data_IF_510198452421
#
_entry.id   IF_510198452421
#
_cell.length_a   1.000
_cell.length_b   1.000
_cell.length_c   1.000
_cell.angle_alpha   90.00
_cell.angle_beta   90.00
_cell.angle_gamma   90.00
#
_symmetry.space_group_name_H-M   'P 1'
#
loop_
_entity.id
_entity.type
_entity.pdbx_description
1 polymer ?
#
# COMPACT_ATOMS: atom_id res chain seq x y z
N UNK A 1 -10.86 4.59 -9.63
CA UNK A 1 -10.28 3.46 -10.48
C UNK A 1 -10.81 3.23 -11.76
N UNK A 2 -10.19 2.98 -12.63
CA UNK A 2 -10.88 2.41 -14.21
C UNK A 2 -9.89 0.60 -14.07
N UNK A 3 -10.97 -0.06 -14.88
CA UNK A 3 -10.18 -1.10 -15.05
C UNK A 3 -10.28 -0.85 -16.62
N UNK A 4 -9.32 -1.59 -17.31
CA UNK A 4 -8.91 -1.49 -18.99
C UNK A 4 -9.09 -3.06 -19.15
N UNK A 5 -10.12 -2.94 -20.92
CA UNK A 5 -10.28 -4.19 -20.98
C UNK A 5 -10.04 -3.50 -22.75
N UNK A 6 -9.58 -5.17 -23.42
CA UNK A 6 -9.49 -4.97 -24.55
C UNK A 6 -10.37 -3.82 -25.00
N UNK A 7 -9.98 -3.30 -26.53
CA UNK A 7 -11.24 -2.66 -27.38
C UNK A 7 -12.02 -3.31 -27.34
N UNK A 8 -12.37 -4.40 -28.05
CA UNK A 8 -13.40 -5.39 -27.97
C UNK A 8 -14.43 -5.55 -27.22
N UNK A 9 -14.10 -5.17 -25.74
CA UNK A 9 -14.50 -5.19 -24.42
C UNK A 9 -15.09 -4.54 -24.38
N UNK A 10 -14.15 -3.22 -24.41
CA UNK A 10 -14.66 -2.13 -24.52
C UNK A 10 -15.87 -1.56 -25.18
N UNK A 11 -15.53 -1.58 -26.11
CA UNK A 11 -16.64 -1.16 -27.57
C UNK A 11 -17.99 -2.26 -26.96
N UNK A 12 -17.82 -3.34 -26.41
CA UNK A 12 -19.33 -5.09 -25.53
C UNK A 12 -20.17 -3.42 -24.44
N UNK A 13 -18.97 -3.00 -23.39
CA UNK A 13 -19.91 -2.50 -22.48
C UNK A 13 -20.38 -1.42 -22.64
N UNK A 14 -19.77 -0.27 -24.02
CA UNK A 14 -20.37 0.71 -24.21
C UNK A 14 -21.72 0.65 -25.35
N UNK A 15 -21.46 -0.42 -26.03
CA UNK A 15 -23.19 -1.23 -26.46
C UNK A 15 -23.97 -1.58 -25.36
N UNK A 16 -24.12 -1.92 -24.32
CA UNK A 16 -24.63 -2.58 -23.46
C UNK A 16 -24.48 -4.26 -23.55
N UNK A 17 -23.59 -4.16 -24.45
CA UNK A 17 -23.60 -5.98 -24.90
C UNK A 17 -22.92 -6.93 -23.33
N UNK A 18 -22.08 -5.68 -22.75
CA UNK A 18 -21.18 -6.72 -21.65
C UNK A 18 -21.75 -5.64 -20.72
N UNK A 19 -21.10 -6.16 -19.27
CA UNK A 19 -21.66 -5.62 -18.20
C UNK A 19 -20.72 -5.87 -16.90
N UNK A 20 -19.60 -4.75 -16.54
CA UNK A 20 -19.14 -5.04 -15.59
C UNK A 20 -19.60 -5.78 -14.06
N UNK A 21 -19.13 -6.39 -13.63
CA UNK A 21 -19.54 -6.98 -12.15
C UNK A 21 -18.92 -6.50 -11.14
N UNK A 22 -19.96 -5.79 -10.46
CA UNK A 22 -19.99 -5.30 -8.85
C UNK A 22 -20.04 -5.71 -7.68
N UNK A 23 -19.27 -5.77 -7.11
CA UNK A 23 -18.98 -6.29 -5.68
C UNK A 23 -19.11 -5.40 -5.04
N UNK A 24 -20.41 -5.25 -3.73
CA UNK A 24 -20.39 -4.15 -2.81
C UNK A 24 -20.23 -2.70 -3.85
N UNK A 25 -20.61 -2.54 -4.59
CA UNK A 25 -20.51 -1.41 -5.38
C UNK A 25 -18.79 -0.85 -6.14
N UNK A 26 -18.27 -1.67 -5.76
CA UNK A 26 -16.73 -1.84 -6.32
C UNK A 26 -16.51 -2.77 -7.60
N UNK A 27 -16.23 -2.14 -8.73
CA UNK A 27 -15.67 -3.25 -9.80
C UNK A 27 -14.91 -4.19 -9.96
N UNK A 28 -15.30 -5.61 -9.90
CA UNK A 28 -13.73 -6.38 -9.68
C UNK A 28 -12.90 -6.71 -10.47
N UNK A 29 -13.06 -5.83 -11.99
CA UNK A 29 -12.47 -6.14 -13.32
C UNK A 29 -12.95 -7.21 -14.07
N UNK A 30 -14.02 -7.69 -14.27
CA UNK A 30 -15.12 -8.67 -14.63
C UNK A 30 -16.05 -8.41 -15.41
N UNK A 31 -16.06 -8.72 -16.80
CA UNK A 31 -17.43 -8.60 -17.17
C UNK A 31 -17.94 -10.05 -17.80
N UNK A 32 -20.01 -9.92 -17.58
CA UNK A 32 -20.53 -10.70 -18.46
C UNK A 32 -21.42 -10.67 -19.07
N UNK A 33 -21.59 -11.67 -19.97
CA UNK A 33 -22.76 -11.07 -21.23
C UNK A 33 -23.76 -10.78 -20.38
N UNK A 34 -24.88 -9.53 -21.26
CA UNK A 34 -26.23 -8.93 -20.48
C UNK A 34 -26.93 -10.12 -20.94
N UNK A 35 -27.09 -11.21 -22.31
CA UNK A 35 -28.49 -11.56 -22.34
C UNK A 35 -28.07 -13.17 -21.88
N UNK A 36 -26.73 -13.59 -21.66
CA UNK A 36 -26.84 -15.31 -21.80
C UNK A 36 -25.99 -15.24 -19.85
N UNK A 37 -25.23 -14.31 -19.24
CA UNK A 37 -25.07 -14.38 -18.28
C UNK A 37 -23.95 -14.57 -18.02
N UNK A 38 -23.04 -15.26 -18.73
CA UNK A 38 -21.77 -16.09 -18.85
C UNK A 38 -20.86 -14.73 -19.16
N UNK A 39 -19.85 -15.19 -18.06
CA UNK A 39 -18.21 -14.63 -17.91
C UNK A 39 -17.60 -14.30 -19.24
N UNK A 40 -17.29 -12.99 -19.66
CA UNK A 40 -16.70 -12.63 -21.36
C UNK A 40 -15.01 -12.50 -21.39
N UNK A 41 -14.53 -11.44 -20.22
CA UNK A 41 -13.60 -11.29 -20.06
C UNK A 41 -13.05 -10.65 -18.61
N UNK A 42 -11.41 -10.54 -18.42
CA UNK A 42 -10.82 -9.72 -17.02
C UNK A 42 -10.39 -9.04 -17.64
N UNK A 43 -9.98 -7.66 -17.05
CA UNK A 43 -9.37 -6.65 -17.10
C UNK A 43 -7.84 -6.89 -17.87
N UNK A 44 -7.45 -6.40 -18.20
CA UNK A 44 -6.11 -6.39 -19.02
C UNK A 44 -4.80 -5.25 -18.48
N UNK A 45 -5.90 -4.34 -17.79
CA UNK A 45 -5.09 -3.24 -16.50
C UNK A 45 -5.63 -2.68 -15.85
N UNK A 46 -5.06 -1.70 -14.94
CA UNK A 46 -5.86 -0.73 -14.15
C UNK A 46 -5.28 0.58 -13.98
N UNK A 47 -6.20 1.50 -13.93
CA UNK A 47 -5.51 3.03 -13.97
C UNK A 47 -6.42 3.39 -12.88
N UNK A 48 -5.07 4.25 -11.84
CA UNK A 48 -5.62 5.57 -10.84
C UNK A 48 -5.49 6.39 -11.66
N UNK A 49 -6.21 7.66 -11.40
CA UNK A 49 -5.64 9.06 -11.80
C UNK A 49 -5.65 9.31 -13.51
N UNK A 50 -5.92 8.06 -14.17
CA UNK A 50 -5.18 8.21 -15.43
C UNK A 50 -3.60 7.18 -15.27
N UNK A 51 -3.34 7.15 -14.30
CA UNK A 51 -2.10 6.52 -13.85
C UNK A 51 -2.23 4.72 -14.26
N UNK A 52 -1.05 4.18 -14.23
CA UNK A 52 -1.15 2.56 -13.87
C UNK A 52 -1.14 2.26 -12.65
N UNK A 53 -1.74 1.14 -11.90
CA UNK A 53 -1.66 1.17 -10.64
C UNK A 53 0.17 0.24 -10.30
N UNK A 54 0.69 1.32 -9.15
CA UNK A 54 2.05 0.73 -9.00
C UNK A 54 1.81 0.51 -7.01
N UNK A 55 1.31 -0.02 -6.75
CA UNK A 55 1.42 0.05 -4.93
C UNK A 55 2.89 0.05 -4.59
N UNK A 56 3.11 0.04 -3.77
CA UNK A 56 4.17 0.27 -2.87
C UNK A 56 4.31 -1.14 -1.96
N UNK A 57 3.04 -1.64 -1.67
CA UNK A 57 3.00 -2.98 -1.02
C UNK A 57 2.29 -4.28 -0.99
N UNK A 58 1.27 -3.92 -1.79
CA UNK A 58 0.46 -4.89 -2.24
C UNK A 58 0.42 -5.47 -3.80
N UNK A 59 0.87 -7.04 -3.82
CA UNK A 59 0.93 -7.26 -5.43
C UNK A 59 -0.35 -7.52 -6.17
N UNK A 60 0.11 -6.56 -7.33
CA UNK A 60 -0.81 -6.27 -8.13
C UNK A 60 -1.18 -7.85 -8.16
N UNK A 61 -0.57 -9.28 -8.67
CA UNK A 61 -1.09 -10.28 -8.64
C UNK A 61 -2.41 -10.88 -7.89
N UNK A 62 -2.75 -10.26 -6.77
CA UNK A 62 -3.89 -10.58 -5.72
C UNK A 62 -5.14 -10.58 -6.39
N UNK A 63 -5.04 -9.44 -7.13
CA UNK A 63 -6.35 -9.32 -8.22
C UNK A 63 -6.33 -10.29 -9.51
N UNK A 64 -5.28 -11.35 -9.60
CA UNK A 64 -5.80 -12.10 -10.63
C UNK A 64 -6.36 -13.23 -10.16
N UNK A 65 -6.02 -13.63 -9.15
CA UNK A 65 -6.20 -14.69 -8.02
C UNK A 65 -7.58 -14.99 -7.94
N UNK A 66 -8.71 -13.48 -7.98
CA UNK A 66 -9.82 -14.21 -7.51
C UNK A 66 -10.62 -15.06 -8.24
N UNK A 67 -10.03 -15.36 -9.39
CA UNK A 67 -10.91 -16.22 -10.18
C UNK A 67 -10.97 -17.58 -10.17
N UNK A 68 -9.37 -17.90 -9.89
CA UNK A 68 -8.88 -18.73 -10.16
C UNK A 68 -8.85 -20.35 -8.59
N UNK A 69 -9.52 -19.53 -7.67
CA UNK A 69 -9.70 -20.60 -6.49
C UNK A 69 -10.93 -21.79 -6.38
N UNK A 70 -11.84 -22.10 -7.52
CA UNK A 70 -13.09 -22.61 -7.29
C UNK A 70 -12.26 -24.18 -7.24
N UNK A 71 -11.60 -24.68 -6.20
CA UNK A 71 -11.09 -25.57 -6.12
C UNK A 71 -12.02 -27.25 -6.51
N UNK A 72 -13.34 -27.30 -6.46
CA UNK A 72 -14.32 -28.39 -6.62
C UNK A 72 -14.35 -28.94 -7.82
N UNK A 73 -13.51 -28.29 -8.97
CA UNK A 73 -13.93 -28.92 -10.41
C UNK A 73 -12.32 -28.27 -10.99
N UNK A 74 -10.92 -27.94 -10.69
CA UNK A 74 -9.78 -27.18 -11.47
C UNK A 74 -9.59 -28.93 -11.64
N UNK A 75 -8.77 -28.43 -12.92
CA UNK A 75 -8.12 -29.98 -13.52
C UNK A 75 -6.64 -29.91 -13.42
N UNK A 76 -5.62 -30.61 -12.96
CA UNK A 76 -4.19 -30.75 -12.93
C UNK A 76 -3.09 -29.56 -12.94
N UNK A 77 -3.89 -29.21 -14.47
CA UNK A 77 -3.22 -27.89 -15.28
C UNK A 77 -3.49 -26.50 -14.73
N UNK A 78 -4.58 -26.71 -14.01
CA UNK A 78 -5.04 -25.17 -14.32
C UNK A 78 -4.65 -25.02 -12.22
N UNK A 79 -4.43 -25.90 -11.24
CA UNK A 79 -4.37 -25.82 -10.27
C UNK A 79 -2.51 -25.59 -10.23
N UNK A 80 -2.00 -25.96 -11.59
CA UNK A 80 -0.77 -25.70 -11.62
C UNK A 80 0.03 -24.08 -12.05
N UNK A 81 -1.35 -23.73 -13.14
CA UNK A 81 -1.70 -22.46 -13.34
C UNK A 81 -2.13 -21.35 -11.76
N UNK A 82 -2.39 -21.69 -10.96
CA UNK A 82 -2.70 -21.49 -9.79
C UNK A 82 -1.89 -21.04 -8.67
N UNK A 83 -0.70 -22.16 -8.70
CA UNK A 83 0.10 -22.23 -7.94
C UNK A 83 1.41 -21.38 -8.65
N UNK A 84 1.45 -21.17 -10.10
CA UNK A 84 2.08 -19.92 -10.30
C UNK A 84 2.51 -18.83 -10.30
N UNK A 85 0.67 -18.24 -10.30
CA UNK A 85 0.15 -16.94 -9.65
C UNK A 85 0.63 -16.28 -7.99
N UNK A 86 0.06 -17.47 -7.03
CA UNK A 86 0.53 -17.52 -5.89
C UNK A 86 2.36 -16.98 -5.82
N UNK A 87 2.74 -18.14 -6.33
CA UNK A 87 4.38 -18.10 -6.53
C UNK A 87 4.63 -16.61 -6.58
N UNK A 88 4.18 -15.56 -8.07
CA UNK A 88 4.56 -14.80 -8.02
C UNK A 88 4.28 -13.79 -7.15
N UNK A 89 2.87 -13.53 -6.68
CA UNK A 89 2.52 -12.77 -5.77
C UNK A 89 3.54 -12.86 -4.49
N UNK A 90 3.98 -14.04 -3.95
CA UNK A 90 4.93 -14.22 -2.71
C UNK A 90 6.10 -13.88 -3.09
N UNK A 91 6.65 -13.96 -4.25
CA UNK A 91 7.97 -13.32 -4.70
C UNK A 91 7.93 -11.83 -4.97
N UNK A 92 6.49 -11.39 -5.19
CA UNK A 92 6.98 -9.78 -5.39
C UNK A 92 6.20 -9.46 -3.98
N UNK A 93 6.17 -9.92 -2.56
CA UNK A 93 5.77 -9.47 -1.28
C UNK A 93 7.22 -9.98 -1.29
N UNK A 94 7.74 -10.85 -0.99
CA UNK A 94 9.13 -10.90 -0.71
C UNK A 94 10.41 -9.78 -1.43
N UNK A 95 10.63 -9.25 -2.56
CA UNK A 95 11.00 -8.40 -3.21
C UNK A 95 10.49 -6.82 -2.45
N UNK A 96 9.43 -6.60 -2.76
CA UNK A 96 8.73 -5.68 -1.78
C UNK A 96 9.31 -5.35 -0.23
N UNK A 97 9.36 -6.40 0.47
CA UNK A 97 9.55 -6.47 1.73
C UNK A 97 11.20 -6.14 2.13
N UNK A 98 12.28 -6.63 1.14
CA UNK A 98 13.23 -6.72 0.86
C UNK A 98 14.04 -5.06 0.86
N UNK A 99 12.97 -4.30 -0.13
CA UNK A 99 13.30 -3.07 -0.50
C UNK A 99 13.04 -2.41 0.17
N UNK A 100 11.97 -2.44 1.11
CA UNK A 100 11.39 -1.71 2.12
C UNK A 100 12.51 -1.75 3.38
N UNK A 101 12.79 -2.90 3.83
CA UNK A 101 13.68 -3.30 4.93
C UNK A 101 15.01 -2.68 4.97
N UNK A 102 15.55 -2.91 3.43
CA UNK A 102 16.85 -1.67 3.00
C UNK A 102 16.94 -0.45 3.26
N UNK A 103 15.72 -0.27 3.33
CA UNK A 103 15.39 1.82 3.43
C UNK A 103 14.87 1.67 4.91
N UNK A 104 14.38 1.09 5.83
CA UNK A 104 14.08 1.51 7.29
C UNK A 104 15.84 1.87 8.03
N UNK A 105 16.74 1.09 7.55
CA UNK A 105 17.81 1.19 7.87
C UNK A 105 18.12 2.38 7.73
N UNK A 106 18.27 2.81 6.72
CA UNK A 106 18.56 4.35 6.05
C UNK A 106 17.58 5.15 6.66
N UNK A 107 16.26 5.75 6.72
CA UNK A 107 15.54 6.44 7.19
C UNK A 107 15.30 6.36 8.90
N UNK A 108 15.80 5.32 9.62
CA UNK A 108 16.19 5.24 11.45
C UNK A 108 17.73 6.09 11.18
N UNK A 109 18.72 6.23 10.42
CA UNK A 109 19.82 7.26 10.14
C UNK A 109 19.10 8.54 10.58
N UNK A 110 18.31 9.00 9.77
CA UNK A 110 18.14 9.97 8.99
C UNK A 110 17.11 11.35 9.93
N UNK A 111 17.69 11.12 11.59
CA UNK A 111 17.35 12.25 12.58
C UNK A 111 18.03 13.45 12.20
N UNK A 112 18.72 13.85 11.52
CA UNK A 112 19.03 15.25 10.71
C UNK A 112 18.30 15.44 9.09
N UNK A 113 17.80 16.71 9.22
CA UNK A 113 17.10 17.72 7.94
C UNK A 113 17.81 17.07 6.57
N UNK A 114 19.15 16.88 6.53
CA UNK A 114 19.54 16.80 5.35
C UNK A 114 19.98 15.76 4.77
N UNK A 115 19.79 14.51 5.93
CA UNK A 115 20.02 13.46 5.40
C UNK A 115 18.94 12.34 5.24
N UNK A 116 17.92 12.72 5.67
CA UNK A 116 16.23 12.41 5.12
C UNK A 116 15.97 13.15 4.05
N UNK A 117 16.33 13.94 3.86
CA UNK A 117 16.05 13.91 2.10
C UNK A 117 16.97 12.71 1.34
N UNK A 118 18.06 12.87 1.41
CA UNK A 118 18.77 12.27 0.61
C UNK A 118 18.56 10.26 0.94
N UNK A 119 18.08 9.91 2.12
CA UNK A 119 17.63 8.70 2.34
C UNK A 119 16.25 8.54 1.31
N UNK A 120 15.93 9.64 1.27
CA UNK A 120 14.60 9.80 0.74
C UNK A 120 14.42 9.83 -0.49
N UNK A 121 15.53 10.30 -1.43
CA UNK A 121 15.76 10.16 -2.71
C UNK A 121 16.70 8.77 -2.87
N UNK A 122 16.87 8.16 -2.55
CA UNK A 122 17.77 7.05 -2.67
C UNK A 122 16.77 6.13 -2.80
N UNK A 123 15.92 6.30 -1.70
CA UNK A 123 14.53 5.12 -1.41
C UNK A 123 13.46 5.16 -2.78
N UNK A 124 13.32 6.58 -3.32
CA UNK A 124 12.87 6.80 -5.00
C UNK A 124 13.22 6.08 -5.67
N UNK A 125 15.01 6.16 -5.57
CA UNK A 125 16.07 5.41 -6.82
C UNK A 125 16.10 3.75 -6.33
N UNK A 126 15.46 3.63 -5.16
CA UNK A 126 15.72 2.02 -4.98
C UNK A 126 14.58 1.34 -5.34
N UNK A 127 13.15 2.46 -5.55
CA UNK A 127 11.85 1.68 -5.63
C UNK A 127 11.85 1.59 -7.19
N UNK A 128 12.68 1.89 -8.03
CA UNK A 128 13.11 1.62 -9.23
C UNK A 128 13.86 0.36 -9.43
N UNK A 129 13.49 -1.11 -8.82
CA UNK A 129 14.11 -2.25 -8.81
C UNK A 129 15.27 -2.37 -9.88
N UNK A 130 15.39 -1.97 -10.87
CA UNK A 130 16.22 -1.85 -12.53
C UNK A 130 17.48 -0.75 -12.06
N UNK A 131 17.10 0.25 -11.61
CA UNK A 131 18.38 0.97 -10.83
C UNK A 131 19.19 0.37 -9.63
N UNK A 132 18.41 0.10 -8.93
CA UNK A 132 19.43 -0.56 -7.47
C UNK A 132 20.01 -2.13 -8.66
N UNK A 133 19.69 -2.64 -9.35
CA UNK A 133 20.75 -3.54 -10.27
C UNK A 133 21.95 -3.08 -11.33
N UNK A 134 21.44 -1.94 -11.68
CA UNK A 134 22.49 -0.89 -12.48
C UNK A 134 23.57 -0.27 -11.15
N UNK A 135 23.26 0.33 -10.04
CA UNK A 135 23.61 0.95 -9.01
C UNK A 135 25.13 0.01 -8.37
N UNK A 136 24.89 -1.75 -8.43
CA UNK A 136 26.27 -2.42 -8.00
C UNK A 136 25.66 -2.40 -6.37
N UNK A 137 24.20 -2.28 -5.94
CA UNK A 137 24.07 -2.40 -4.36
C UNK A 137 23.71 -3.80 -4.17
N UNK A 138 25.15 -4.34 -3.82
CA UNK A 138 25.00 -5.48 -3.02
C UNK A 138 23.65 -5.64 -1.94
N UNK A 139 22.32 -5.69 -1.95
CA UNK A 139 21.42 -6.21 -0.72
C UNK A 139 21.56 -7.54 -0.24
N UNK A 140 22.55 -7.30 1.11
CA UNK A 140 23.03 -8.62 1.83
C UNK A 140 21.77 -8.81 3.26
N UNK A 141 21.43 -9.99 3.24
CA UNK A 141 20.49 -9.92 4.28
C UNK A 141 19.00 -8.70 4.45
N UNK A 142 19.01 -8.33 3.20
CA UNK A 142 17.97 -7.43 3.37
C UNK A 142 18.03 -6.13 4.14
N UNK A 143 19.32 -5.81 3.89
CA UNK A 143 20.12 -4.34 4.00
C UNK A 143 20.99 -4.15 3.21
N UNK A 144 21.26 -2.96 3.08
CA UNK A 144 22.45 -2.06 2.05
C UNK A 144 23.76 -1.67 3.17
N UNK A 145 24.92 -1.27 2.61
CA UNK A 145 25.81 -1.46 2.99
C UNK A 145 25.71 0.62 2.74
N UNK A 146 25.86 1.10 3.79
CA UNK A 146 25.26 2.27 3.94
C UNK A 146 26.90 2.94 3.91
N UNK A 147 27.83 2.53 4.60
CA UNK A 147 29.45 2.94 4.16
C UNK A 147 29.37 3.04 3.11
N UNK A 148 28.94 2.26 2.06
CA UNK A 148 29.18 2.05 0.77
C UNK A 148 29.15 3.30 0.02
N UNK A 149 27.52 3.38 -0.14
CA UNK A 149 26.35 4.15 -0.59
C UNK A 149 27.32 5.85 -0.12
N UNK A 150 27.69 5.80 0.92
CA UNK A 150 27.64 7.36 1.11
C UNK A 150 29.15 7.63 1.10
N UNK A 151 30.05 6.95 0.37
CA UNK A 151 31.48 7.23 0.53
C UNK A 151 31.76 7.89 -0.20
N UNK A 152 31.21 8.37 -1.34
CA UNK A 152 31.37 9.62 -2.25
C UNK A 152 30.51 10.88 -1.76
N UNK A 153 29.63 10.80 -0.54
CA UNK A 153 28.87 12.06 -0.21
C UNK A 153 29.49 12.69 0.96
N UNK A 154 29.03 14.19 1.03
CA UNK A 154 29.76 15.28 1.76
C UNK A 154 29.87 14.59 3.04
N UNK A 155 31.46 14.95 3.93
CA UNK A 155 31.77 14.46 5.02
C UNK A 155 30.96 14.95 5.81
N UNK A 156 29.84 15.67 6.40
CA UNK A 156 29.16 15.50 7.39
C UNK A 156 28.32 14.17 7.49
N UNK A 157 27.84 14.18 6.17
CA UNK A 157 26.85 13.03 5.82
C UNK A 157 27.63 11.79 5.96
N UNK A 158 28.81 11.72 5.94
CA UNK A 158 29.67 10.33 6.26
C UNK A 158 29.84 10.44 7.62
N UNK A 159 30.23 11.70 8.61
CA UNK A 159 30.18 11.29 10.00
C UNK A 159 29.43 10.93 10.52
N UNK A 160 27.97 11.50 10.01
CA UNK A 160 26.79 11.01 10.88
C UNK A 160 26.43 9.87 10.57
N UNK A 161 26.32 8.73 9.36
CA UNK A 161 26.40 7.38 8.62
C UNK A 161 27.07 6.69 9.76
N UNK A 162 28.80 7.24 10.20
CA UNK A 162 29.52 6.91 11.35
C UNK A 162 28.94 6.62 12.70
N UNK A 163 28.42 8.28 13.07
CA UNK A 163 27.88 7.76 14.43
C UNK A 163 27.15 7.41 14.74
N UNK A 164 25.84 6.67 13.76
CA UNK A 164 24.42 6.33 14.16
C UNK A 164 25.04 4.80 14.04
N UNK A 165 25.89 4.08 12.98
CA UNK A 165 25.92 2.99 12.82
C UNK A 165 27.37 2.46 14.24
N UNK A 166 27.44 2.94 14.70
CA UNK A 166 28.00 2.91 16.46
C UNK A 166 27.06 3.01 17.51
N UNK A 167 25.59 3.73 16.93
CA UNK A 167 24.43 3.83 17.87
C UNK A 167 24.04 2.35 18.31
N UNK A 168 24.28 1.91 19.82
CA UNK A 168 23.81 0.63 20.18
C UNK A 168 22.31 0.15 20.27
N UNK A 169 21.32 1.10 20.77
CA UNK A 169 20.04 0.78 20.05
C UNK A 169 19.48 0.48 18.77
N UNK A 170 20.35 1.85 17.63
CA UNK A 170 20.04 1.22 15.97
C UNK A 170 20.65 -0.35 15.40
N UNK A 171 22.07 -0.18 16.25
CA UNK A 171 22.25 -2.10 16.06
C UNK A 171 21.07 -3.02 16.74
N UNK A 172 20.92 -3.00 17.61
CA UNK A 172 19.64 -3.83 18.28
C UNK A 172 18.46 -3.86 17.29
N UNK A 173 18.12 -2.73 16.91
CA UNK A 173 17.12 -2.44 16.56
C UNK A 173 17.43 -3.36 14.81
N UNK A 174 18.32 -3.14 14.14
CA UNK A 174 19.05 -3.51 13.08
C UNK A 174 18.86 -5.00 13.10
N UNK A 175 19.42 -6.13 14.21
CA UNK A 175 20.07 -7.21 14.36
C UNK A 175 18.11 -8.23 14.95
N UNK A 176 17.35 -7.23 15.33
CA UNK A 176 16.14 -8.00 15.63
C UNK A 176 15.39 -7.46 13.80
N UNK A 177 15.16 -6.32 13.53
CA UNK A 177 14.82 -6.66 12.14
C UNK A 177 15.59 -7.90 10.84
N UNK A 178 16.63 -7.49 10.91
CA UNK A 178 17.74 -8.94 10.24
C UNK A 178 16.86 -10.27 10.67
N UNK A 179 17.24 -10.75 11.93
CA UNK A 179 16.46 -11.96 12.48
C UNK A 179 15.34 -12.05 11.75
N UNK A 180 14.09 -11.59 12.09
CA UNK A 180 12.90 -11.34 11.51
C UNK A 180 12.42 -11.61 10.71
N UNK A 181 13.74 -10.66 9.13
CA UNK A 181 13.59 -10.73 7.96
C UNK A 181 13.91 -12.19 7.48
N UNK A 182 14.98 -13.19 8.40
CA UNK A 182 15.63 -14.49 7.79
C UNK A 182 14.30 -15.44 8.19
N UNK A 183 13.88 -14.89 9.41
CA UNK A 183 12.22 -16.05 9.53
C UNK A 183 11.28 -15.86 8.54
N UNK A 184 10.92 -14.63 8.20
CA UNK A 184 10.16 -14.44 6.87
C UNK A 184 10.63 -14.97 5.77
N UNK A 185 11.69 -15.15 5.53
CA UNK A 185 12.59 -15.58 4.19
C UNK A 185 12.20 -17.06 3.99
N UNK A 186 12.38 -17.78 5.19
CA UNK A 186 12.18 -19.55 5.67
C UNK A 186 11.19 -19.20 5.52
N UNK A 187 10.07 -18.69 6.21
CA UNK A 187 8.22 -19.18 5.68
C UNK A 187 8.12 -18.53 4.67
N UNK A 188 8.56 -17.80 3.39
CA UNK A 188 7.91 -17.84 2.15
C UNK A 188 8.44 -18.73 1.40
N UNK A 189 9.69 -19.72 1.59
CA UNK A 189 10.44 -20.58 1.41
C UNK A 189 9.65 -22.23 1.43
N UNK A 190 8.93 -21.81 2.49
CA UNK A 190 8.06 -23.03 3.18
C UNK A 190 7.14 -23.28 2.35
N UNK A 191 6.28 -21.93 2.29
CA UNK A 191 4.56 -21.78 1.41
C UNK A 191 5.28 -22.10 -0.32
N UNK A 192 6.55 -21.44 -0.83
CA UNK A 192 6.32 -22.13 -2.16
C UNK A 192 6.83 -23.52 -2.08
N UNK A 193 7.27 -24.14 -1.23
CA UNK A 193 7.26 -26.09 -1.25
C UNK A 193 6.54 -26.08 -1.03
N UNK A 194 5.58 -25.62 -0.16
CA UNK A 194 4.13 -26.45 0.22
C UNK A 194 3.15 -26.86 -0.81
N UNK A 195 3.02 -25.63 -2.27
CA UNK A 195 2.78 -25.29 -3.27
C UNK A 195 2.87 -26.60 -4.04
N UNK A 196 3.75 -27.22 -3.99
CA UNK A 196 4.05 -28.60 -4.72
C UNK A 196 3.87 -29.79 -4.12
N UNK A 197 3.56 -29.78 -2.65
CA UNK A 197 3.22 -30.89 -2.19
C UNK A 197 1.72 -31.74 -2.71
N UNK A 198 1.55 -32.45 -2.86
CA UNK A 198 0.05 -33.33 -3.09
C UNK A 198 -0.78 -34.09 -2.46
N UNK A 199 -0.15 -34.40 -1.05
CA UNK A 199 -0.51 -34.87 -0.14
C UNK A 199 -1.72 -33.29 0.49
N UNK A 200 -2.80 -33.38 0.05
CA UNK A 200 -3.13 -31.88 1.15
C UNK A 200 -3.47 -32.14 2.65
N UNK A 201 -3.42 -33.07 3.71
CA UNK A 201 -2.97 -32.56 4.76
C UNK A 201 -1.44 -32.23 4.94
N UNK A 202 -0.52 -33.15 4.43
CA UNK A 202 0.72 -32.57 4.26
C UNK A 202 0.77 -31.05 4.26
N UNK A 203 0.81 -30.95 2.87
CA UNK A 203 0.39 -29.15 2.55
C UNK A 203 -0.42 -28.60 3.33
N UNK A 204 -1.44 -28.41 4.08
CA UNK A 204 -1.90 -27.76 5.01
C UNK A 204 -0.95 -27.75 6.15
N UNK A 205 -0.59 -28.93 6.78
CA UNK A 205 0.71 -28.57 8.02
C UNK A 205 1.87 -27.83 7.55
N UNK A 206 1.96 -27.18 6.43
CA UNK A 206 3.24 -26.85 6.02
C UNK A 206 2.92 -25.37 5.90
N UNK A 207 1.47 -25.06 5.34
CA UNK A 207 1.18 -23.74 5.25
C UNK A 207 0.39 -22.96 6.87
N UNK A 208 0.60 -24.22 7.80
CA UNK A 208 -0.04 -23.71 8.97
C UNK A 208 1.26 -22.84 9.70
N UNK A 209 2.57 -23.83 9.28
CA UNK A 209 3.81 -23.50 10.04
C UNK A 209 4.62 -22.51 9.85
N UNK A 210 4.54 -22.46 8.30
CA UNK A 210 4.60 -21.04 7.80
C UNK A 210 3.96 -20.11 8.54
N UNK A 211 2.85 -19.88 8.39
CA UNK A 211 1.82 -18.84 9.35
C UNK A 211 2.58 -18.42 10.44
N UNK A 212 2.14 -19.93 11.67
CA UNK A 212 2.90 -19.67 12.65
C UNK A 212 4.28 -18.47 12.55
N UNK A 213 5.58 -19.08 12.01
CA UNK A 213 6.71 -18.26 11.44
C UNK A 213 6.44 -16.78 11.12
N UNK A 214 5.10 -16.39 10.62
CA UNK A 214 4.67 -14.70 10.02
C UNK A 214 4.32 -14.23 10.99
N UNK A 215 3.23 -15.12 11.94
CA UNK A 215 2.97 -13.76 12.83
C UNK A 215 4.30 -13.85 14.52
N UNK A 216 5.11 -14.64 14.10
CA UNK A 216 6.45 -14.35 14.67
C UNK A 216 6.98 -13.40 14.58
N UNK A 217 7.08 -13.16 13.01
CA UNK A 217 8.00 -11.85 12.34
C UNK A 217 7.36 -10.60 12.48
N UNK A 218 5.96 -10.66 12.63
CA UNK A 218 4.89 -9.55 12.45
C UNK A 218 5.10 -8.89 13.43
N UNK A 219 5.46 -9.56 14.99
CA UNK A 219 6.00 -9.12 16.40
C UNK A 219 6.73 -8.29 16.47
N UNK A 220 8.23 -8.78 15.88
CA UNK A 220 9.41 -8.32 15.67
C UNK A 220 9.04 -7.12 14.96
N UNK A 221 8.74 -6.72 13.88
CA UNK A 221 8.21 -5.28 13.20
C UNK A 221 7.21 -4.45 13.69
N UNK A 222 6.38 -4.71 14.28
CA UNK A 222 5.41 -4.10 15.25
C UNK A 222 5.55 -3.67 17.03
N UNK A 223 6.85 -4.03 16.98
CA UNK A 223 7.14 -3.86 18.17
C UNK A 223 7.42 -2.56 18.98
N UNK A 224 5.85 -2.13 19.85
CA UNK A 224 5.97 -0.57 20.39
C UNK A 224 7.02 0.18 20.99
N UNK A 225 7.83 -0.60 22.02
CA UNK A 225 9.11 -0.24 22.31
C UNK A 225 10.27 0.41 21.11
N UNK A 226 10.04 -0.19 20.05
CA UNK A 226 10.89 -0.20 19.57
C UNK A 226 10.76 0.77 18.13
N UNK A 227 9.32 0.90 18.18
CA UNK A 227 8.04 2.02 17.25
C UNK A 227 7.87 3.91 17.93
N UNK A 228 8.36 3.54 19.23
CA UNK A 228 8.21 5.38 19.94
C UNK A 228 9.52 5.32 19.58
N UNK A 229 10.83 5.11 19.55
CA UNK A 229 12.05 5.36 19.20
C UNK A 229 12.40 5.77 17.60
N UNK A 230 11.37 5.40 16.74
CA UNK A 230 11.59 5.68 15.20
C UNK A 230 11.13 7.31 15.23
N UNK A 231 11.89 7.79 13.95
CA UNK A 231 11.02 8.73 12.91
C UNK A 231 9.65 8.65 12.45
N UNK A 232 8.73 9.60 12.05
CA UNK A 232 7.67 8.95 11.62
C UNK A 232 7.82 8.36 10.21
N UNK A 233 9.05 8.82 9.15
CA UNK A 233 9.21 7.71 8.13
C UNK A 233 9.21 6.63 8.55
N UNK A 234 10.29 6.02 9.79
CA UNK A 234 10.43 4.71 10.35
C UNK A 234 9.69 4.12 10.55
N UNK A 235 8.98 4.79 11.04
CA UNK A 235 7.45 3.88 11.67
C UNK A 235 6.33 3.49 10.55
N UNK A 236 6.57 4.48 9.03
CA UNK A 236 5.50 3.69 7.84
C UNK A 236 5.97 2.86 7.68
N UNK A 237 7.55 3.22 7.53
CA UNK A 237 8.35 1.80 6.68
C UNK A 237 8.16 0.26 7.35
N UNK A 238 8.44 0.11 8.77
CA UNK A 238 8.33 -0.54 9.60
C UNK A 238 6.70 -0.86 9.29
N UNK A 239 5.26 -0.44 9.06
CA UNK A 239 4.50 -0.53 9.39
C UNK A 239 3.90 -1.50 7.64
N UNK A 240 4.78 -0.95 7.04
CA UNK A 240 4.62 -1.33 5.33
C UNK A 240 5.18 -2.99 5.24
N UNK A 241 6.51 -2.99 6.11
CA UNK A 241 6.66 -4.34 6.29
C UNK A 241 5.81 -5.46 6.62
N UNK A 242 5.38 -5.24 7.85
CA UNK A 242 4.43 -5.61 8.69
C UNK A 242 3.32 -6.13 7.93
N UNK A 243 2.69 -5.50 7.02
CA UNK A 243 1.23 -5.32 5.92
C UNK A 243 1.69 -6.33 4.92
N UNK A 244 2.97 -6.31 4.21
CA UNK A 244 3.22 -7.28 3.35
C UNK A 244 3.34 -8.71 4.38
N UNK A 245 3.88 -8.35 5.29
CA UNK A 245 3.88 -9.88 6.33
C UNK A 245 2.29 -10.55 6.47
N UNK A 246 1.61 -9.80 6.74
CA UNK A 246 -0.01 -10.05 7.16
C UNK A 246 -0.38 -10.12 5.34
N UNK A 247 -0.38 -9.33 4.08
CA UNK A 247 -0.88 -10.32 3.08
C UNK A 247 -0.27 -11.67 3.08
N UNK A 248 1.14 -12.14 3.13
CA UNK A 248 1.37 -13.20 3.28
C UNK A 248 0.58 -14.50 3.94
N UNK A 249 0.14 -13.70 5.49
CA UNK A 249 -0.78 -14.83 6.49
C UNK A 249 -1.95 -14.79 5.56
N UNK A 250 -2.82 -14.05 4.57
CA UNK A 250 -3.92 -13.71 4.15
C UNK A 250 -4.00 -14.82 2.97
N UNK A 251 -2.72 -14.86 1.90
CA UNK A 251 -2.36 -15.61 1.25
C UNK A 251 -2.86 -17.32 2.00
N UNK A 252 -1.74 -17.66 3.01
CA UNK A 252 -1.92 -18.97 3.26
C UNK A 252 -3.62 -19.39 3.55
N UNK A 253 -4.19 -18.44 4.24
CA UNK A 253 -5.93 -18.70 4.43
C UNK A 253 -6.86 -19.18 3.04
N UNK A 254 -6.03 -18.39 2.03
CA UNK A 254 -6.86 -18.09 0.67
C UNK A 254 -6.32 -18.87 -0.20
N UNK A 255 -4.92 -19.54 -0.17
CA UNK A 255 -4.48 -20.95 -0.50
C UNK A 255 -5.45 -22.14 -0.04
N UNK A 256 -5.74 -22.55 1.55
CA UNK A 256 -6.76 -23.29 1.78
C UNK A 256 -8.11 -23.03 1.51
N UNK A 257 -8.86 -22.08 0.30
CA UNK A 257 -9.56 -21.81 0.67
C UNK A 257 -10.69 -21.49 1.77
N UNK A 258 -10.15 -20.70 2.76
CA UNK A 258 -10.81 -20.24 3.86
C UNK A 258 -11.48 -18.66 3.60
N UNK A 259 -12.61 -18.37 2.61
CA UNK A 259 -12.91 -17.40 1.76
C UNK A 259 -13.47 -16.27 3.11
N UNK A 260 -14.20 -16.78 4.18
CA UNK A 260 -14.52 -16.27 5.35
C UNK A 260 -13.07 -15.29 5.95
N UNK A 261 -12.03 -15.97 6.33
CA UNK A 261 -11.05 -16.00 6.97
C UNK A 261 -10.39 -14.92 6.02
N UNK A 262 -10.25 -14.97 4.82
CA UNK A 262 -9.65 -14.19 3.87
C UNK A 262 -10.58 -12.63 3.76
N UNK A 263 -11.71 -13.21 4.05
CA UNK A 263 -12.38 -11.38 3.44
C UNK A 263 -12.17 -10.61 5.13
N UNK A 264 -12.32 -10.85 6.22
CA UNK A 264 -12.24 -10.57 7.69
C UNK A 264 -10.69 -10.44 7.70
N UNK A 265 -9.91 -10.92 7.12
CA UNK A 265 -8.52 -10.67 7.26
C UNK A 265 -8.18 -9.21 6.28
N UNK A 266 -8.48 -8.77 5.21
CA UNK A 266 -8.38 -7.98 4.73
C UNK A 266 -9.27 -6.65 5.13
N UNK A 267 -10.34 -7.12 5.43
CA UNK A 267 -11.48 -5.71 6.27
C UNK A 267 -10.38 -5.20 7.74
N UNK A 268 -9.81 -6.13 8.58
CA UNK A 268 -8.83 -6.18 9.19
C UNK A 268 -7.57 -5.19 9.38
N UNK A 269 -6.95 -5.36 8.11
CA UNK A 269 -5.52 -5.21 7.18
C UNK A 269 -6.27 -3.78 7.15
N UNK A 270 -7.46 -3.85 6.14
CA UNK A 270 -7.18 -1.97 5.63
C UNK A 270 -7.53 -1.21 6.71
N UNK A 271 -8.70 -1.67 7.90
CA UNK A 271 -8.42 -0.61 9.32
C UNK A 271 -7.55 -0.24 9.84
N UNK A 272 -6.16 -1.05 9.90
CA UNK A 272 -5.30 -1.37 10.55
C UNK A 272 -4.81 -0.44 9.68
N UNK A 273 -4.21 -0.30 8.39
CA UNK A 273 -3.47 0.28 7.72
C UNK A 273 -3.81 1.89 8.14
N UNK A 274 -4.72 2.01 8.21
CA UNK A 274 -5.75 3.57 8.22
C UNK A 274 -5.50 3.91 9.90
N UNK A 275 -5.53 3.52 10.53
CA UNK A 275 -5.41 3.37 11.59
C UNK A 275 -3.88 3.93 12.27
N UNK A 276 -2.57 2.92 11.34
CA UNK A 276 -1.58 2.97 11.68
C UNK A 276 -1.37 4.44 10.80
N UNK A 277 -1.03 4.36 10.06
CA UNK A 277 -1.25 5.90 8.88
C UNK A 277 -1.73 7.23 9.62
N UNK A 278 -2.38 7.04 10.66
CA UNK A 278 -3.21 8.19 11.20
C UNK A 278 -2.28 8.40 12.42
N UNK A 279 -1.88 7.32 13.49
CA UNK A 279 -0.63 7.21 13.60
C UNK A 279 0.72 7.72 13.59
N UNK A 280 1.06 7.71 12.48
CA UNK A 280 2.65 8.10 11.57
C UNK A 280 2.51 9.79 11.40
N UNK A 281 1.16 9.81 10.76
CA UNK A 281 0.61 11.45 10.74
C UNK A 281 0.86 12.00 12.09
N UNK A 282 0.39 11.86 12.66
CA UNK A 282 0.13 12.15 14.28
C UNK A 282 1.54 12.70 14.77
N UNK A 283 2.91 11.11 14.58
CA UNK A 283 4.33 11.25 14.79
C UNK A 283 5.04 12.20 14.00
N UNK A 284 4.66 12.88 13.38
CA UNK A 284 5.27 13.90 12.00
C UNK A 284 5.67 14.80 13.09
N UNK A 285 7.03 15.27 12.66
CA UNK A 285 7.77 16.65 13.47
C UNK A 285 8.24 17.67 12.41
N UNK A 286 8.16 17.93 11.86
CA UNK A 286 9.19 18.61 10.41
C UNK A 286 8.56 18.24 8.82
N UNK A 287 8.94 19.05 8.25
CA UNK A 287 8.59 19.81 7.03
C UNK A 287 9.59 18.62 5.99
N UNK A 288 10.42 17.98 6.64
CA UNK A 288 11.73 17.48 6.04
C UNK A 288 10.71 15.57 5.75
N UNK A 289 10.57 15.48 6.97
CA UNK A 289 9.29 14.36 7.22
C UNK A 289 8.19 13.99 6.64
N UNK A 290 7.94 15.23 6.49
CA UNK A 290 6.85 15.50 5.76
C UNK A 290 6.61 15.57 4.28
N UNK A 291 7.67 15.83 3.73
CA UNK A 291 8.11 15.58 2.24
C UNK A 291 8.53 14.19 1.95
N UNK A 292 8.79 13.55 2.81
CA UNK A 292 8.70 12.32 2.55
C UNK A 292 7.00 11.25 2.74
N UNK A 293 6.37 11.42 3.81
CA UNK A 293 5.42 10.96 4.32
C UNK A 293 4.32 11.40 3.24
N UNK A 294 3.70 12.46 2.84
CA UNK A 294 2.66 12.72 2.15
C UNK A 294 2.73 12.03 0.66
N UNK A 295 3.82 12.19 -0.14
CA UNK A 295 4.22 11.23 -1.32
C UNK A 295 3.62 9.82 -1.50
N UNK A 296 4.56 9.29 -0.02
CA UNK A 296 4.07 7.68 0.28
C UNK A 296 3.02 7.47 0.43
N UNK A 297 2.28 7.91 1.72
CA UNK A 297 0.65 8.08 2.10
C UNK A 297 -0.31 8.33 1.56
N UNK A 298 0.03 9.15 0.43
CA UNK A 298 -1.15 9.23 -0.49
C UNK A 298 -0.75 8.49 -1.60
N UNK A 299 -0.16 7.52 -1.91
CA UNK A 299 -0.24 6.73 -3.01
C UNK A 299 -0.48 5.38 -2.00
N UNK A 300 -0.66 5.05 -1.10
CA UNK A 300 -0.87 4.28 -0.23
C UNK A 300 -2.63 3.90 -0.06
N UNK A 301 -3.09 5.41 -0.04
CA UNK A 301 -4.59 5.90 -0.19
C UNK A 301 -5.02 5.01 -1.58
N UNK A 302 -4.30 5.95 -2.40
CA UNK A 302 -5.04 5.75 -3.70
C UNK A 302 -4.78 4.39 -4.38
N UNK A 303 -3.46 3.64 -4.26
CA UNK A 303 -2.93 2.75 -4.89
C UNK A 303 -3.84 1.18 -4.16
N UNK A 304 -2.49 1.16 -2.94
CA UNK A 304 -2.35 0.19 -2.27
C UNK A 304 -3.81 -0.58 -1.25
N UNK A 305 -4.77 0.27 -0.53
CA UNK A 305 -5.74 0.46 -0.30
C UNK A 305 -6.83 0.09 -0.94
N UNK A 306 -6.88 0.47 -2.11
CA UNK A 306 -7.34 0.55 -3.20
C UNK A 306 -7.71 -0.73 -4.06
N UNK A 307 -6.20 -1.76 -3.63
CA UNK A 307 -6.09 -3.09 -4.41
C UNK A 307 -6.76 -3.83 -3.12
N UNK A 308 -6.61 -3.68 -1.67
CA UNK A 308 -6.86 -4.55 -1.21
C UNK A 308 -8.60 -4.38 -1.23
N UNK A 309 -9.14 -3.54 -1.18
CA UNK A 309 -10.43 -3.08 -1.63
C UNK A 309 -10.80 -4.07 -3.03
N UNK A 310 -10.39 -4.25 -3.96
CA UNK A 310 -10.54 -5.39 -5.00
C UNK A 310 -10.26 -6.70 -4.41
N UNK A 311 -9.30 -6.83 -3.69
CA UNK A 311 -9.11 -8.12 -3.57
C UNK A 311 -10.34 -8.42 -2.72
N UNK A 312 -10.57 -8.00 -1.61
CA UNK A 312 -11.32 -8.13 -0.82
C UNK A 312 -12.98 -8.28 -1.41
N UNK A 313 -13.32 -7.18 -2.39
CA UNK A 313 -14.60 -7.68 -3.30
C UNK A 313 -14.46 -8.76 -4.16
N UNK A 314 -13.29 -9.13 -4.62
CA UNK A 314 -13.28 -10.11 -5.00
C UNK A 314 -13.39 -11.59 -4.44
N UNK A 315 -13.08 -11.76 -3.38
CA UNK A 315 -13.35 -12.74 -2.28
C UNK A 315 -14.51 -12.92 -2.05
N UNK A 316 -15.23 -11.71 -1.61
CA UNK A 316 -16.70 -11.71 -1.35
C UNK A 316 -17.56 -11.85 -2.64
N UNK A 317 -17.12 -11.39 -3.70
CA UNK A 317 -17.97 -11.51 -4.79
C UNK A 317 -18.18 -13.81 -5.40
N UNK A 318 -17.11 -13.39 -5.04
CA UNK A 318 -16.77 -15.35 -5.54
C UNK A 318 -17.54 -16.32 -4.07
N UNK A 319 -17.63 -15.68 -2.91
CA UNK A 319 -18.08 -16.27 -2.11
C UNK A 319 -19.83 -16.03 -2.14
N UNK A 320 -20.51 -15.15 -2.97
CA UNK A 320 -21.58 -15.15 -3.18
C UNK A 320 -21.95 -16.03 -4.44
N UNK A 321 -21.53 -16.15 -5.60
CA UNK A 321 -21.49 -17.22 -6.33
C UNK A 321 -22.57 -18.49 -6.06
N UNK A 322 -23.46 -18.34 -7.00
CA UNK A 322 -24.14 -20.21 -6.76
C UNK A 322 -23.44 -21.06 -7.35
N UNK A 323 -23.60 -22.36 -6.75
CA UNK A 323 -22.59 -23.64 -7.42
C UNK A 323 -23.17 -23.31 -9.28
N UNK A 324 -23.77 -22.94 -9.70
CA UNK A 324 -24.34 -22.82 -11.09
C UNK A 324 -22.94 -22.10 -11.93
N UNK A 325 -22.87 -20.80 -10.95
CA UNK A 325 -21.98 -19.57 -11.57
C UNK A 325 -20.90 -19.89 -11.48
N UNK A 326 -20.76 -20.64 -9.90
CA UNK A 326 -19.27 -21.15 -10.15
C UNK A 326 -18.94 -22.59 -10.54
N UNK A 327 -19.81 -23.31 -11.57
CA UNK A 327 -19.45 -24.07 -12.88
C UNK A 327 -19.00 -23.26 -13.83
N UNK A 328 -19.79 -22.08 -14.07
CA UNK A 328 -19.83 -21.04 -15.46
C UNK A 328 -18.14 -20.64 -15.20
N UNK A 329 -17.83 -20.30 -14.11
CA UNK A 329 -16.46 -19.66 -14.16
C UNK A 329 -15.30 -20.64 -14.12
N UNK A 330 -15.61 -21.79 -13.83
CA UNK A 330 -14.70 -22.92 -13.69
C UNK A 330 -14.34 -23.09 -15.47
N UNK A 331 -15.42 -23.34 -16.40
CA UNK A 331 -15.33 -23.70 -17.79
C UNK A 331 -14.44 -22.98 -18.68
N UNK A 332 -14.14 -21.77 -18.21
CA UNK A 332 -13.70 -20.57 -19.04
C UNK A 332 -12.01 -20.96 -18.92
N UNK A 333 -11.44 -21.07 -20.01
CA UNK A 333 -10.01 -21.35 -19.61
C UNK A 333 -9.85 -19.52 -20.02
N UNK A 334 -9.10 -19.13 -18.51
CA UNK A 334 -9.01 -17.89 -18.85
C UNK A 334 -7.01 -17.69 -19.56
N UNK A 335 -7.09 -17.64 -20.30
CA UNK A 335 -5.62 -17.45 -21.68
C UNK A 335 -5.29 -16.49 -20.92
N UNK A 336 -4.44 -16.28 -19.48
CA UNK A 336 -4.19 -15.20 -19.03
C UNK A 336 -2.35 -14.97 -19.41
N UNK A 337 -1.66 -15.12 -20.17
CA UNK A 337 -0.45 -14.90 -20.59
C UNK A 337 -0.18 -12.85 -21.38
N UNK A 338 -1.02 -12.96 -21.25
CA UNK A 338 -0.68 -11.28 -21.96
C UNK A 338 -0.99 -10.23 -20.62
N UNK A 339 -1.45 -10.38 -19.12
CA UNK A 339 -1.45 -9.54 -18.35
C UNK A 339 0.17 -9.42 -17.70
N UNK A 340 0.80 -10.22 -17.42
CA UNK A 340 2.42 -10.33 -16.84
C UNK A 340 2.73 -9.48 -18.06
N UNK A 341 2.77 -9.89 -18.90
CA UNK A 341 3.33 -8.76 -20.40
C UNK A 341 3.01 -7.61 -20.38
N UNK A 342 1.38 -7.18 -20.21
CA UNK A 342 1.05 -5.66 -20.16
C UNK A 342 1.99 -5.36 -18.95
N UNK A 343 1.81 -5.72 -17.60
CA UNK A 343 2.88 -5.06 -16.30
C UNK A 343 4.24 -4.99 -16.58
N UNK A 344 4.85 -5.70 -17.19
CA UNK A 344 5.83 -5.64 -17.93
C UNK A 344 6.59 -5.21 -19.16
N UNK A 345 5.84 -4.89 -20.26
CA UNK A 345 5.51 -3.69 -21.23
C UNK A 345 5.59 -2.36 -21.14
N UNK A 346 4.03 -2.07 -20.45
CA UNK A 346 4.05 -1.19 -19.73
C UNK A 346 4.82 0.01 -18.73
N UNK A 347 5.62 -0.69 -18.13
CA UNK A 347 7.06 -0.37 -17.95
C UNK A 347 7.83 0.58 -18.85
N UNK A 348 7.85 0.13 -19.71
CA UNK A 348 8.28 1.39 -20.90
C UNK A 348 7.47 2.42 -21.56
N UNK A 349 6.20 2.34 -20.91
CA UNK A 349 5.56 4.02 -20.57
C UNK A 349 6.31 4.93 -19.56
N UNK A 350 7.00 5.86 -20.63
CA UNK A 350 7.76 6.46 -19.62
C UNK A 350 7.32 6.71 -18.30
N UNK A 351 7.81 6.50 -17.25
CA UNK A 351 7.42 6.74 -15.94
C UNK A 351 7.92 7.86 -15.44
N UNK A 352 6.71 9.22 -15.13
CA UNK A 352 7.25 10.50 -14.80
C UNK A 352 8.29 10.21 -14.36
N UNK A 353 9.06 11.12 -14.34
CA UNK A 353 10.78 11.56 -13.75
C UNK A 353 10.49 11.61 -11.61
N UNK A 354 9.00 12.38 -11.81
CA UNK A 354 8.80 12.85 -10.54
C UNK A 354 7.41 12.20 -10.57
N UNK A 355 7.08 11.58 -9.38
CA UNK A 355 5.96 10.75 -9.09
C UNK A 355 4.98 12.09 -8.97
N UNK A 356 3.45 11.63 -9.43
CA UNK A 356 2.36 12.90 -9.04
C UNK A 356 2.09 13.41 -7.82
N UNK A 357 2.19 12.64 -6.65
CA UNK A 357 2.30 12.98 -5.79
C UNK A 357 3.24 13.74 -4.92
N UNK A 358 4.68 13.39 -5.25
CA UNK A 358 5.14 14.38 -4.95
C UNK A 358 5.27 15.84 -5.40
N UNK A 359 4.56 16.02 -7.30
CA UNK A 359 4.33 17.57 -7.63
C UNK A 359 2.87 18.28 -6.93
N UNK A 360 2.22 17.00 -6.16
CA UNK A 360 1.13 17.65 -5.61
C UNK A 360 1.80 18.00 -4.13
N UNK A 361 2.57 17.60 -3.25
CA UNK A 361 3.25 17.91 -2.46
C UNK A 361 3.73 19.21 -1.95
N UNK A 362 4.67 19.64 -3.69
CA UNK A 362 5.21 20.73 -3.89
C UNK A 362 4.36 22.30 -3.91
N UNK A 363 3.04 21.64 -4.29
CA UNK A 363 2.56 22.66 -4.39
C UNK A 363 1.86 23.35 -3.10
N UNK A 364 1.18 22.17 -2.25
CA UNK A 364 0.78 21.99 -1.55
C UNK A 364 1.76 23.15 -0.36
N UNK A 365 2.79 22.90 -0.31
CA UNK A 365 4.05 23.08 0.83
C UNK A 365 4.09 24.52 0.90
N UNK A 366 4.08 24.78 -1.10
CA UNK A 366 3.99 26.65 -0.96
C UNK A 366 2.60 27.34 -0.66
N UNK A 367 1.57 26.66 -0.45
CA UNK A 367 0.47 27.02 -0.23
C UNK A 367 -0.07 27.19 1.31
N UNK A 368 0.16 26.09 1.68
CA UNK A 368 -0.32 25.52 3.28
C UNK A 368 0.67 25.28 4.02
N UNK A 369 0.27 26.06 5.41
CA UNK A 369 0.97 25.75 6.73
C UNK A 369 0.92 24.06 7.01
N UNK A 370 2.08 23.82 7.86
CA UNK A 370 2.20 21.74 8.04
C UNK A 370 1.73 21.38 8.74
N UNK A 371 0.53 21.77 10.01
CA UNK A 371 -0.41 21.03 10.14
C UNK A 371 -1.61 20.89 9.25
N UNK A 372 -1.89 22.09 8.53
CA UNK A 372 -2.75 21.94 7.42
C UNK A 372 -2.49 20.63 6.42
N UNK A 373 -1.44 20.51 5.96
CA UNK A 373 -0.71 19.50 5.15
C UNK A 373 -1.16 18.08 5.88
N UNK A 374 -0.75 18.37 6.73
CA UNK A 374 -1.10 17.16 8.14
C UNK A 374 -2.84 16.06 7.99
N UNK A 375 -3.09 17.48 8.13
CA UNK A 375 -4.83 17.13 8.25
C UNK A 375 -5.70 16.99 7.17
N UNK A 376 -4.82 17.59 5.98
CA UNK A 376 -5.42 16.84 4.29
C UNK A 376 -4.67 15.61 4.10
N UNK A 377 -3.73 14.99 4.94
CA UNK A 377 -3.82 13.83 4.94
C UNK A 377 -4.30 13.26 5.38
N UNK A 378 -4.92 13.15 6.61
CA UNK A 378 -6.12 12.85 8.00
C UNK A 378 -7.29 12.56 6.76
N UNK A 379 -7.70 13.65 6.00
CA UNK A 379 -8.75 13.54 5.82
C UNK A 379 -8.91 12.44 4.58
N UNK A 380 -7.56 12.01 3.52
CA UNK A 380 -7.92 10.68 3.04
C UNK A 380 -8.30 9.20 3.65
N UNK A 381 -8.23 9.65 5.12
CA UNK A 381 -8.22 8.56 5.83
C UNK A 381 -9.55 8.47 7.30
N UNK A 382 -9.74 9.69 7.16
CA UNK A 382 -10.91 10.11 8.36
C UNK A 382 -11.68 11.39 7.67
N UNK A 383 -12.64 10.94 7.23
CA UNK A 383 -13.51 11.93 6.08
C UNK A 383 -14.05 12.34 6.87
N UNK A 384 -14.99 11.84 8.28
CA UNK A 384 -15.45 12.63 8.97
C UNK A 384 -14.86 13.63 9.75
N UNK A 385 -13.63 13.53 9.78
CA UNK A 385 -12.96 14.88 10.65
C UNK A 385 -13.04 16.15 9.49
N UNK A 386 -13.10 15.87 7.92
CA UNK A 386 -13.23 17.00 6.98
C UNK A 386 -14.23 17.59 7.06
N UNK A 387 -15.45 16.97 7.39
CA UNK A 387 -16.85 17.53 7.79
C UNK A 387 -16.71 18.21 8.93
N UNK A 388 -16.35 17.48 10.24
CA UNK A 388 -16.48 18.12 11.41
C UNK A 388 -15.54 19.56 11.18
N UNK A 389 -14.29 19.87 10.46
CA UNK A 389 -13.90 21.36 10.08
C UNK A 389 -14.84 22.02 9.12
N UNK A 390 -15.52 21.90 8.40
CA UNK A 390 -16.82 22.19 7.45
C UNK A 390 -17.68 23.00 8.43
N UNK A 391 -18.08 22.47 9.50
CA UNK A 391 -18.98 22.55 11.05
C UNK A 391 -18.67 23.85 10.95
N UNK A 392 -16.95 23.81 11.49
CA UNK A 392 -16.79 24.53 12.71
C UNK A 392 -16.13 25.64 12.03
N UNK A 393 -15.81 25.84 10.55
CA UNK A 393 -15.35 26.73 9.71
C UNK A 393 -16.62 27.65 9.13
N UNK A 394 -18.33 27.20 9.03
CA UNK A 394 -19.44 27.49 8.66
C UNK A 394 -19.74 28.48 10.49
N UNK A 395 -19.41 27.95 11.29
CA UNK A 395 -19.76 28.59 12.69
C UNK A 395 -19.19 29.74 12.72
N UNK A 396 -17.88 29.65 12.52
CA UNK A 396 -16.59 30.43 13.04
C UNK A 396 -16.60 31.66 11.86
N UNK A 397 -16.96 31.24 10.91
CA UNK A 397 -17.67 32.72 9.82
C UNK A 397 -18.70 32.99 9.89
N UNK A 398 -19.73 32.39 10.53
CA UNK A 398 -21.00 33.16 10.77
C UNK A 398 -20.63 34.48 11.71
N UNK A 399 -20.04 34.02 13.10
CA UNK A 399 -19.54 34.93 13.80
C UNK A 399 -18.88 35.82 13.40
N UNK A 400 -18.04 35.84 12.61
CA UNK A 400 -16.85 37.03 12.29
C UNK A 400 -17.60 37.53 10.31
N UNK A 401 -18.71 37.47 10.59
CA UNK A 401 -19.51 38.06 9.23
C UNK A 401 -18.53 37.63 7.92
N UNK A 402 -17.97 36.63 7.84
CA UNK A 402 -17.94 35.96 6.34
C UNK A 402 -19.01 35.18 5.31
N UNK A 403 -20.33 35.72 5.12
CA UNK A 403 -21.62 35.14 4.99
C UNK A 403 -21.56 33.92 3.63
N UNK A 404 -20.35 34.26 2.58
CA UNK A 404 -20.06 33.24 1.54
C UNK A 404 -19.93 31.55 1.98
N UNK A 405 -19.07 31.87 3.36
CA UNK A 405 -18.11 30.64 3.87
C UNK A 405 -20.03 29.63 4.26
N UNK A 406 -20.57 29.36 3.41
CA UNK A 406 -21.84 28.54 3.94
C UNK A 406 -21.39 26.87 3.34
N UNK A 407 -22.14 26.01 4.43
CA UNK A 407 -21.80 24.51 4.44
C UNK A 407 -21.90 23.66 3.06
N UNK A 408 -22.65 24.37 1.85
CA UNK A 408 -22.96 24.23 0.39
C UNK A 408 -21.20 24.60 -0.32
N UNK A 409 -20.88 25.70 -0.20
CA UNK A 409 -19.62 26.25 -0.53
C UNK A 409 -18.28 25.39 0.16
N UNK A 410 -18.78 24.79 1.35
CA UNK A 410 -17.62 24.29 1.95
C UNK A 410 -17.47 22.69 1.59
N UNK A 411 -18.68 22.00 1.27
CA UNK A 411 -18.68 20.87 0.81
C UNK A 411 -17.96 20.49 -0.60
N UNK A 412 -17.80 21.48 -1.49
CA UNK A 412 -17.53 21.68 -2.75
C UNK A 412 -16.19 22.36 -3.05
N UNK A 413 -15.31 22.82 -1.67
CA UNK A 413 -14.48 23.09 -1.39
C UNK A 413 -13.15 22.18 -1.43
N UNK A 414 -11.90 22.46 -1.92
CA UNK A 414 -10.99 21.78 -1.59
C UNK A 414 -10.44 21.41 -0.43
N UNK A 415 -9.48 20.20 -0.22
CA UNK A 415 -9.19 19.46 1.25
C UNK A 415 -8.13 20.93 1.64
N UNK A 416 -7.05 21.11 0.46
CA UNK A 416 -7.08 22.53 0.91
C UNK A 416 -7.62 23.56 1.40
N UNK A 417 -8.49 23.44 0.71
CA UNK A 417 -9.31 25.19 1.32
C UNK A 417 -9.74 25.05 2.81
N UNK A 418 -10.19 23.80 3.01
CA UNK A 418 -10.87 23.22 4.54
C UNK A 418 -9.81 24.13 5.50
N UNK A 419 -8.70 22.72 5.42
CA UNK A 419 -7.77 22.20 6.13
C UNK A 419 -7.17 23.91 6.44
N UNK A 420 -6.72 24.73 5.53
CA UNK A 420 -6.31 25.93 5.71
C UNK A 420 -7.48 27.49 6.37
N UNK A 421 -8.36 26.73 5.70
CA UNK A 421 -9.94 27.80 6.36
C UNK A 421 -10.08 27.34 8.15
N UNK A 422 -9.75 26.27 8.35
CA UNK A 422 -10.04 25.55 9.62
C UNK A 422 -8.48 26.21 10.43
N UNK A 423 -7.41 26.40 10.14
CA UNK A 423 -6.12 26.97 11.06
C UNK A 423 -6.53 28.68 10.85
N UNK A 424 -7.28 29.43 10.09
CA UNK A 424 -7.30 30.80 9.95
C UNK A 424 -7.99 31.00 10.94
N UNK A 425 -9.35 30.28 11.04
CA UNK A 425 -10.19 30.81 12.47
C UNK A 425 -9.70 29.96 13.60
N UNK A 426 -8.98 29.25 13.61
CA UNK A 426 -8.57 28.63 14.89
C UNK A 426 -7.65 28.94 15.75
N UNK A 427 -6.82 29.87 14.73
CA UNK A 427 -5.55 30.95 15.40
C UNK A 427 -6.19 32.30 16.25
N UNK A 428 -7.44 32.85 15.07
CA UNK A 428 -8.08 34.09 15.65
C UNK A 428 -9.02 33.32 17.01
N UNK A 429 -9.53 32.36 17.13
CA UNK A 429 -10.24 31.84 18.24
C UNK A 429 -9.82 32.15 19.80
N UNK A 430 -9.99 33.05 20.06
CA UNK A 430 -9.66 33.71 21.96
C UNK A 430 -10.47 32.91 22.83
N UNK A 431 -11.35 31.80 22.53
CA UNK A 431 -11.56 31.15 23.60
C UNK A 431 -10.56 29.75 23.91
N UNK A 432 -9.63 29.67 22.52
CA UNK A 432 -8.56 28.17 22.77
C UNK A 432 -7.35 28.50 23.26
N UNK A 433 -7.18 29.55 24.26
CA UNK A 433 -5.84 30.22 24.12
C UNK A 433 -4.43 29.21 24.86
N UNK A 434 -4.67 27.81 24.91
CA UNK A 434 -3.60 27.12 25.90
C UNK A 434 -2.95 26.45 24.53
N UNK A 435 -3.70 26.10 23.41
CA UNK A 435 -3.24 25.94 22.28
C UNK A 435 -2.43 26.60 21.09
N UNK A 436 -2.78 28.00 21.55
CA UNK A 436 -2.35 28.84 20.24
C UNK A 436 -1.12 29.21 20.66
N UNK A 437 -0.59 29.17 21.81
CA UNK A 437 1.08 29.31 22.24
C UNK A 437 1.54 28.24 21.80
N UNK A 438 1.51 27.17 21.59
CA UNK A 438 1.83 26.24 20.53
C UNK A 438 2.39 26.04 19.17
N UNK A 439 1.49 27.04 18.28
CA UNK A 439 1.28 27.20 16.47
C UNK A 439 1.72 28.44 16.65
N UNK A 440 2.87 29.07 17.64
CA UNK A 440 3.57 30.26 16.80
C UNK A 440 4.97 30.07 17.08
#
# INVERSE_FOLDING_TARGET
>A
MLFEFTPAIKAGIEVGKYTEILSNGISIGIVRDTVSGSFVAHADGILVDSYPISPLVVPVQFLMTGVYMVQNHITSSEISQQNGFVRAALQSLQTNLEVLQATIALIELSRTPSIALEAVKLHQALKLKKKAEEMQLEVRNGFIDLQQIFKNQKSEIRQIVKEVVYNDNFKQHCTILLQAYKVFIEAINRLQTALTIQNTSHRYAEFDSAREMLFKVLEDYINSQSLEATSAPGQLRRFECAWAIEQAIIVTYQIQNEVLAVSDQLCHLRNKIKEQICTVINNCESYDELSFLFPEISRICKHDLAILEIWQAQVDWVHSLSEMEMKLLARKNWNTLELASFLDTHQSTTVPLVPPEELIYEDLAKNSHFYSILDQLIFLFKPVLRQEYEVYINQQAHATGHNRLVQRNLQQASDMTIANLYYYFRVRDESNTEETLALV
#
